data_IF_456723290778
#
_entry.id   IF_456723290778
#
_cell.length_a   1.000
_cell.length_b   1.000
_cell.length_c   1.000
_cell.angle_alpha   90.00
_cell.angle_beta   90.00
_cell.angle_gamma   90.00
#
_symmetry.space_group_name_H-M   'P 1'
#
loop_
_entity.id
_entity.type
_entity.pdbx_description
1 polymer ?
#
# COMPACT_ATOMS: atom_id res chain seq x y z
N UNK A 1 42.77 17.56 -9.26
CA UNK A 1 42.50 15.94 -8.71
C UNK A 1 40.99 16.12 -8.28
N UNK A 2 40.64 17.26 -7.78
CA UNK A 2 39.53 16.87 -6.98
C UNK A 2 37.79 17.11 -8.20
N UNK A 3 38.53 18.04 -9.34
CA UNK A 3 37.31 17.78 -10.49
C UNK A 3 37.20 16.22 -11.21
N UNK A 4 38.20 15.42 -11.69
CA UNK A 4 38.50 14.10 -11.77
C UNK A 4 37.07 13.26 -10.89
N UNK A 5 37.61 13.18 -9.27
CA UNK A 5 37.13 12.75 -8.19
C UNK A 5 35.18 13.04 -7.90
N UNK A 6 34.93 14.33 -8.31
CA UNK A 6 33.71 14.57 -8.67
C UNK A 6 33.14 14.22 -9.71
N UNK A 7 33.81 13.95 -11.12
CA UNK A 7 33.25 13.02 -12.27
C UNK A 7 32.63 11.85 -12.03
N UNK A 8 34.12 11.13 -11.31
CA UNK A 8 34.05 9.76 -10.97
C UNK A 8 32.59 9.68 -9.92
N UNK A 9 32.60 10.44 -8.83
CA UNK A 9 31.44 10.12 -7.91
C UNK A 9 29.72 10.62 -8.49
N UNK A 10 29.73 11.17 -10.01
CA UNK A 10 28.83 11.59 -10.57
C UNK A 10 28.52 10.42 -11.64
N UNK A 11 29.14 9.54 -12.13
CA UNK A 11 29.14 8.36 -12.92
C UNK A 11 28.75 7.21 -11.93
N UNK A 12 29.33 7.48 -10.69
CA UNK A 12 28.89 6.25 -9.89
C UNK A 12 27.43 6.11 -9.50
N UNK A 13 26.45 7.40 -9.19
CA UNK A 13 25.05 7.61 -9.19
C UNK A 13 24.49 6.89 -9.91
N UNK A 14 25.28 7.82 -11.18
CA UNK A 14 24.34 6.67 -12.19
C UNK A 14 23.97 4.54 -13.06
N UNK A 15 25.33 4.60 -12.33
CA UNK A 15 25.36 3.04 -12.51
C UNK A 15 24.47 1.93 -11.20
N UNK A 16 24.29 2.81 -10.21
CA UNK A 16 23.84 2.24 -9.45
C UNK A 16 21.97 1.99 -10.03
N UNK A 17 21.23 0.45 -9.78
CA UNK A 17 20.34 0.47 -10.33
C UNK A 17 19.32 0.65 -9.26
N UNK A 18 18.40 1.79 -9.17
CA UNK A 18 17.15 2.02 -8.52
C UNK A 18 16.39 0.98 -7.84
N UNK A 19 16.23 0.12 -7.65
CA UNK A 19 15.52 -0.53 -6.67
C UNK A 19 14.42 -0.16 -5.76
N UNK A 20 13.49 0.07 -6.79
CA UNK A 20 11.89 0.21 -6.39
C UNK A 20 11.61 -1.02 -5.32
N UNK A 21 11.31 -0.57 -3.92
CA UNK A 21 10.95 -1.61 -3.27
C UNK A 21 9.19 -1.41 -3.24
N UNK A 22 8.35 -2.23 -3.43
CA UNK A 22 7.20 -2.69 -2.99
C UNK A 22 6.94 -2.57 -1.44
N UNK A 23 6.29 -1.32 -0.73
CA UNK A 23 5.83 -1.06 0.65
C UNK A 23 5.43 -2.30 1.04
N UNK A 24 6.02 -2.59 2.35
CA UNK A 24 5.03 -4.02 2.91
C UNK A 24 4.15 -3.14 3.81
N UNK A 25 2.89 -3.79 3.79
CA UNK A 25 2.19 -3.49 4.74
C UNK A 25 1.50 -4.55 5.95
N UNK A 26 1.59 -4.06 7.17
CA UNK A 26 1.31 -4.83 8.05
C UNK A 26 -0.57 -4.98 8.11
N UNK A 27 -0.76 -6.67 8.25
CA UNK A 27 -2.53 -6.71 8.12
C UNK A 27 -3.09 -7.40 9.34
N UNK A 28 -4.39 -7.01 9.67
CA UNK A 28 -5.05 -7.21 10.93
C UNK A 28 -5.16 -8.53 11.38
N UNK A 29 -5.09 -8.99 12.26
CA UNK A 29 -5.05 -10.63 12.82
C UNK A 29 -6.95 -10.25 12.57
N UNK A 30 -7.43 -11.44 11.56
CA UNK A 30 -8.65 -11.99 11.42
C UNK A 30 -9.35 -12.17 12.61
N UNK A 31 -8.97 -12.35 13.73
CA UNK A 31 -9.79 -12.66 14.97
C UNK A 31 -9.84 -14.30 14.91
N UNK A 32 -10.13 -14.96 13.71
CA UNK A 32 -10.21 -16.52 14.00
C UNK A 32 -9.47 -16.97 14.95
N UNK A 33 -9.69 -17.49 15.76
CA UNK A 33 -9.21 -18.96 16.78
C UNK A 33 -8.86 -20.33 16.38
N UNK A 34 -10.56 -20.73 15.71
CA UNK A 34 -10.44 -21.62 15.50
C UNK A 34 -9.70 -22.26 14.00
N UNK A 35 -9.46 -23.74 14.03
CA UNK A 35 -8.52 -23.72 12.95
C UNK A 35 -9.77 -25.28 12.00
N UNK A 36 -9.49 -24.66 11.13
CA UNK A 36 -10.64 -25.39 9.70
C UNK A 36 -9.07 -26.29 9.05
N UNK A 37 -8.17 -25.92 8.48
CA UNK A 37 -6.95 -26.62 7.79
C UNK A 37 -5.73 -25.63 8.40
N UNK A 38 -4.34 -26.72 7.81
CA UNK A 38 -3.11 -26.32 8.51
C UNK A 38 -3.09 -25.22 7.34
N UNK A 39 -2.62 -23.75 8.06
CA UNK A 39 -2.20 -23.08 7.58
C UNK A 39 -3.33 -21.98 7.28
N UNK A 40 -4.34 -21.78 8.12
CA UNK A 40 -5.17 -20.99 8.33
C UNK A 40 -5.21 -20.02 9.12
N UNK A 41 -6.20 -18.84 9.19
CA UNK A 41 -5.69 -17.77 10.20
C UNK A 41 -5.65 -18.24 11.96
N UNK A 42 -6.93 -19.01 11.91
CA UNK A 42 -7.01 -20.00 12.91
C UNK A 42 -5.84 -20.55 13.78
N UNK A 43 -5.10 -21.29 12.74
CA UNK A 43 -3.39 -21.59 12.86
C UNK A 43 -2.87 -20.67 13.25
N UNK A 44 -2.32 -19.94 12.22
CA UNK A 44 -1.35 -19.22 12.16
C UNK A 44 -1.23 -17.62 13.22
N UNK A 45 -2.81 -17.06 12.96
CA UNK A 45 -2.84 -16.12 13.46
C UNK A 45 -1.49 -14.80 13.48
N UNK A 46 -1.48 -14.77 12.01
CA UNK A 46 -0.27 -14.22 11.74
C UNK A 46 -0.33 -12.41 11.80
N UNK A 47 -1.34 -11.93 11.63
CA UNK A 47 -1.59 -10.72 11.71
C UNK A 47 -1.41 -9.98 12.59
N UNK A 48 -1.37 -8.29 12.68
CA UNK A 48 -1.24 -7.53 14.27
C UNK A 48 -2.55 -7.34 15.03
N UNK A 49 -2.02 -6.67 15.75
CA UNK A 49 -3.53 -6.51 16.92
C UNK A 49 -4.30 -4.77 16.31
N UNK A 50 -5.81 -5.04 16.58
CA UNK A 50 -6.66 -3.94 15.80
C UNK A 50 -5.87 -2.60 16.66
N UNK A 51 -5.50 -1.43 16.28
CA UNK A 51 -5.35 -0.34 17.37
C UNK A 51 -6.49 0.33 17.89
N UNK A 52 -6.27 0.87 18.81
CA UNK A 52 -7.41 1.62 19.56
C UNK A 52 -8.06 2.13 18.38
N UNK A 53 -8.19 3.32 17.53
CA UNK A 53 -9.02 3.58 16.57
C UNK A 53 -8.34 2.78 14.94
N UNK A 54 -9.02 1.71 14.27
CA UNK A 54 -8.48 1.69 13.10
C UNK A 54 -9.02 2.51 12.18
N UNK A 55 -9.87 3.22 11.94
CA UNK A 55 -10.98 3.84 10.79
C UNK A 55 -10.66 4.98 10.88
N UNK A 56 -10.36 6.60 10.68
CA UNK A 56 -10.58 7.49 10.64
C UNK A 56 -11.14 8.25 9.22
N UNK A 57 -12.26 8.95 9.43
CA UNK A 57 -12.99 9.43 8.39
C UNK A 57 -12.44 11.02 8.74
N UNK A 58 -12.11 11.45 7.15
CA UNK A 58 -12.46 13.03 6.76
C UNK A 58 -13.60 13.44 6.34
N UNK A 59 -13.99 14.40 5.31
CA UNK A 59 -15.17 14.78 4.73
C UNK A 59 -15.44 13.46 3.43
N UNK A 60 -14.06 13.17 2.83
CA UNK A 60 -14.33 12.55 1.36
C UNK A 60 -13.41 11.31 1.94
N UNK A 61 -12.54 11.04 2.40
CA UNK A 61 -12.04 10.08 2.71
C UNK A 61 -11.85 8.87 3.83
N UNK A 62 -11.46 7.92 4.11
CA UNK A 62 -11.07 7.26 4.89
C UNK A 62 -10.28 6.55 5.00
N UNK A 63 -9.55 6.50 6.10
CA UNK A 63 -7.70 6.43 6.84
C UNK A 63 -8.01 5.31 7.18
N UNK A 64 -7.51 3.78 7.21
CA UNK A 64 -6.66 2.56 7.81
C UNK A 64 -5.31 2.73 8.34
N UNK A 65 -5.28 3.44 9.98
CA UNK A 65 -4.54 3.87 10.99
C UNK A 65 -3.50 2.56 10.88
N UNK A 66 -3.81 1.22 10.87
CA UNK A 66 -3.30 0.28 10.85
C UNK A 66 -2.23 0.36 9.69
N UNK A 67 -3.29 -0.16 7.90
CA UNK A 67 -2.11 -0.01 6.96
C UNK A 67 -1.67 1.02 6.35
N UNK A 68 -2.22 2.27 6.52
CA UNK A 68 -1.34 3.48 6.27
C UNK A 68 -2.38 3.80 4.78
N UNK A 69 -3.37 3.00 4.34
CA UNK A 69 -4.06 3.00 3.35
C UNK A 69 -5.03 4.20 3.69
N UNK A 70 -5.21 4.90 2.05
CA UNK A 70 -6.47 5.80 2.33
C UNK A 70 -7.58 5.18 1.19
N UNK A 71 -8.78 5.14 0.92
CA UNK A 71 -9.70 5.23 0.35
C UNK A 71 -10.75 6.34 0.10
N UNK A 72 -11.52 6.69 -0.43
CA UNK A 72 -12.71 6.97 -0.90
C UNK A 72 -14.32 6.71 -0.04
N UNK A 73 -14.67 8.03 0.74
CA UNK A 73 -15.67 7.30 1.43
C UNK A 73 -17.01 7.03 0.52
N UNK A 74 -17.09 7.38 -0.55
CA UNK A 74 -18.23 7.02 -1.88
C UNK A 74 -17.44 6.19 -2.62
N UNK A 75 -18.13 5.34 -2.80
CA UNK A 75 -17.58 3.72 -3.21
C UNK A 75 -18.07 4.12 -5.17
N UNK A 76 -18.78 4.99 -5.21
CA UNK A 76 -18.92 5.12 -6.75
C UNK A 76 -18.51 6.52 -7.02
N UNK A 77 -17.22 6.88 -6.90
CA UNK A 77 -16.93 8.59 -7.27
C UNK A 77 -16.60 8.33 -8.95
N UNK A 78 -16.70 7.18 -9.84
CA UNK A 78 -16.61 7.14 -10.79
C UNK A 78 -17.83 7.50 -11.88
N UNK A 79 -19.16 7.56 -10.97
CA UNK A 79 -20.21 7.70 -10.79
C UNK A 79 -21.13 6.90 -12.70
N UNK A 80 -20.21 6.04 -13.31
CA UNK A 80 -20.37 5.32 -14.40
C UNK A 80 -19.83 4.05 -14.16
N UNK A 81 -19.97 3.02 -15.10
CA UNK A 81 -19.70 1.86 -15.38
C UNK A 81 -18.07 2.10 -16.42
N UNK A 82 -17.34 1.22 -15.80
CA UNK A 82 -16.26 1.21 -16.52
C UNK A 82 -15.40 -0.41 -17.02
N UNK A 83 -15.23 -0.46 -18.35
CA UNK A 83 -14.83 -1.27 -18.91
C UNK A 83 -13.68 -2.08 -17.96
N UNK A 84 -12.96 -3.37 -17.89
CA UNK A 84 -11.89 -3.71 -16.90
C UNK A 84 -10.26 -3.00 -17.28
N UNK A 85 -10.13 -2.73 -18.22
CA UNK A 85 -9.30 -1.61 -18.31
C UNK A 85 -9.25 -0.52 -17.72
N UNK A 86 -10.53 0.52 -18.55
CA UNK A 86 -10.60 1.87 -17.74
C UNK A 86 -10.81 2.05 -16.09
N UNK A 87 -11.23 0.43 -15.33
CA UNK A 87 -11.01 0.87 -14.15
C UNK A 87 -9.55 0.49 -13.75
N UNK A 88 -9.10 -0.56 -14.31
CA UNK A 88 -7.41 -0.27 -13.63
C UNK A 88 -6.54 1.25 -14.07
N UNK A 89 -6.87 1.74 -15.30
CA UNK A 89 -6.46 2.96 -15.40
C UNK A 89 -6.71 4.47 -14.55
N UNK A 90 -7.87 4.28 -14.19
CA UNK A 90 -8.74 5.09 -13.12
C UNK A 90 -8.49 5.07 -11.98
N UNK A 91 -7.94 3.37 -11.59
CA UNK A 91 -6.76 3.41 -10.18
C UNK A 91 -5.46 3.62 -10.39
N UNK A 92 -5.03 3.65 -11.20
CA UNK A 92 -4.11 4.23 -11.77
C UNK A 92 -3.31 5.65 -11.25
N UNK A 93 -4.68 6.59 -11.96
CA UNK A 93 -4.62 8.53 -11.42
C UNK A 93 -5.65 8.36 -10.25
N UNK A 94 -6.22 7.71 -9.53
CA UNK A 94 -6.32 7.66 -8.07
C UNK A 94 -4.55 7.94 -7.19
N UNK A 95 -4.14 6.82 -7.50
CA UNK A 95 -2.83 6.88 -6.87
C UNK A 95 -1.66 7.55 -7.21
N UNK A 96 -1.91 8.84 -8.27
CA UNK A 96 -0.81 9.62 -8.53
C UNK A 96 -0.87 11.03 -8.02
N UNK A 97 -1.97 10.91 -7.31
CA UNK A 97 -2.01 12.28 -6.24
C UNK A 97 -1.92 13.32 -6.92
#
# INVERSE_FOLDING_TARGET
MLKKAVFALLLLSIALPVTVMAATVSLPKTGQTASYSTGDDGALQRGVAWPGTRFSATTNTVTDNLTGLVWTKDANLPAATKTWQQALDYVTSMNAG
#
